data_IF_624612161808
#
_entry.id   IF_624612161808
#
_cell.length_a   1.000
_cell.length_b   1.000
_cell.length_c   1.000
_cell.angle_alpha   90.00
_cell.angle_beta   90.00
_cell.angle_gamma   90.00
#
_symmetry.space_group_name_H-M   'P 1'
#
loop_
_entity.id
_entity.type
_entity.pdbx_description
1 polymer ?
#
# COMPACT_ATOMS: atom_id res chain seq x y z
N UNK A 1 -27.92 -13.38 33.91
CA UNK A 1 -27.25 -12.12 33.61
C UNK A 1 -26.00 -11.85 34.75
N UNK A 2 -24.86 -11.78 33.78
CA UNK A 2 -23.67 -12.70 34.41
C UNK A 2 -22.99 -11.32 35.73
N UNK A 3 -23.04 -11.72 36.68
CA UNK A 3 -22.66 -11.14 38.12
C UNK A 3 -20.94 -11.21 38.38
N UNK A 4 -20.36 -11.19 36.99
CA UNK A 4 -18.71 -11.25 37.01
C UNK A 4 -18.32 -10.15 35.92
N UNK A 5 -18.95 -9.44 34.80
CA UNK A 5 -18.76 -8.44 34.12
C UNK A 5 -17.48 -7.52 34.44
N UNK A 6 -17.82 -6.77 35.61
CA UNK A 6 -16.76 -6.21 36.62
C UNK A 6 -15.25 -6.75 37.06
N UNK A 7 -15.37 -7.63 37.15
CA UNK A 7 -14.07 -8.53 37.71
C UNK A 7 -13.65 -8.80 36.07
N UNK A 8 -14.20 -9.06 35.48
CA UNK A 8 -13.88 -9.92 33.90
C UNK A 8 -13.15 -8.33 33.12
N UNK A 9 -13.70 -7.44 33.44
CA UNK A 9 -13.30 -6.11 32.95
C UNK A 9 -12.11 -5.69 33.57
N UNK A 10 -11.77 -5.97 35.00
CA UNK A 10 -10.72 -5.73 35.59
C UNK A 10 -9.32 -6.38 35.34
N UNK A 11 -9.44 -7.50 35.51
CA UNK A 11 -8.69 -8.66 34.87
C UNK A 11 -8.39 -8.76 33.78
N UNK A 12 -8.77 -8.47 32.22
CA UNK A 12 -8.74 -7.97 31.40
C UNK A 12 -7.44 -6.11 31.01
N UNK A 13 -8.65 -5.56 31.65
CA UNK A 13 -7.32 -4.37 31.87
C UNK A 13 -6.08 -4.73 32.18
N UNK A 14 -6.05 -5.10 33.66
CA UNK A 14 -4.82 -5.45 34.18
C UNK A 14 -4.13 -6.17 33.57
N UNK A 15 -4.30 -7.41 32.73
CA UNK A 15 -3.33 -8.05 31.75
C UNK A 15 -3.32 -6.96 30.79
N UNK A 16 -3.41 -6.04 29.88
CA UNK A 16 -2.89 -5.69 29.13
C UNK A 16 -2.24 -4.13 29.71
N UNK A 17 -2.00 -3.67 30.73
CA UNK A 17 -1.55 -2.64 31.21
C UNK A 17 -0.11 -3.29 32.10
N UNK A 18 -0.61 -4.49 32.70
CA UNK A 18 0.93 -5.12 32.75
C UNK A 18 1.54 -5.62 31.48
N UNK A 19 1.31 -6.24 30.47
CA UNK A 19 1.79 -6.60 29.42
C UNK A 19 2.32 -4.99 28.26
N UNK A 20 1.59 -4.33 28.20
CA UNK A 20 2.38 -2.70 28.22
C UNK A 20 3.28 -2.46 29.20
N UNK A 21 3.25 -2.50 30.13
CA UNK A 21 4.50 -2.35 31.55
C UNK A 21 5.75 -2.56 31.30
N UNK A 22 5.18 -4.48 30.79
CA UNK A 22 6.78 -5.44 30.36
C UNK A 22 7.21 -5.04 28.74
N UNK A 23 6.47 -4.50 27.96
CA UNK A 23 7.26 -4.23 26.48
C UNK A 23 7.79 -3.19 26.57
N UNK A 24 7.43 -1.78 27.83
CA UNK A 24 7.94 -0.84 27.72
C UNK A 24 9.21 -0.83 28.44
N UNK A 25 9.01 -1.59 29.18
CA UNK A 25 10.83 -1.81 30.41
C UNK A 25 11.36 -3.33 29.88
N UNK A 26 11.52 -3.73 28.48
CA UNK A 26 11.61 -4.82 28.10
C UNK A 26 12.96 -5.39 28.06
N UNK A 27 13.70 -3.98 27.97
CA UNK A 27 14.88 -3.65 27.39
C UNK A 27 15.92 -3.96 29.26
N UNK A 28 15.51 -3.41 30.13
CA UNK A 28 16.11 -3.20 31.72
C UNK A 28 15.62 -4.35 31.92
N UNK A 29 14.74 -5.47 31.87
CA UNK A 29 14.10 -6.97 32.03
C UNK A 29 15.31 -7.46 31.08
N UNK A 30 15.75 -7.69 29.53
CA UNK A 30 16.74 -8.19 29.09
C UNK A 30 18.23 -8.12 29.67
N UNK A 31 18.37 -6.71 30.77
CA UNK A 31 19.69 -6.66 31.19
C UNK A 31 19.84 -7.21 32.66
N UNK A 32 18.72 -7.64 33.15
CA UNK A 32 19.16 -8.00 34.61
C UNK A 32 18.61 -9.62 34.45
N UNK A 33 18.14 -10.76 33.26
CA UNK A 33 18.10 -11.95 33.32
C UNK A 33 18.59 -12.35 32.59
N UNK A 34 19.32 -13.29 32.58
CA UNK A 34 20.09 -14.20 31.77
C UNK A 34 19.19 -15.01 30.81
N UNK A 35 19.84 -15.50 29.87
CA UNK A 35 18.87 -16.42 28.49
C UNK A 35 18.56 -17.75 29.84
N UNK A 36 17.67 -18.04 29.78
CA UNK A 36 17.11 -19.16 30.58
C UNK A 36 15.93 -18.64 31.81
N UNK A 37 16.60 -17.49 32.22
CA UNK A 37 16.07 -16.86 33.59
C UNK A 37 14.67 -16.29 33.74
N UNK A 38 13.94 -17.10 34.87
CA UNK A 38 12.69 -16.61 35.02
C UNK A 38 12.27 -15.76 36.53
N UNK A 39 11.90 -14.33 36.46
CA UNK A 39 11.10 -13.97 37.92
C UNK A 39 9.95 -14.02 38.00
N UNK A 40 9.50 -14.23 38.99
CA UNK A 40 8.00 -14.60 39.39
C UNK A 40 7.41 -12.97 40.07
N UNK A 41 6.58 -12.49 40.30
CA UNK A 41 5.69 -11.23 40.38
C UNK A 41 4.83 -11.78 41.85
N UNK A 42 4.87 -11.61 43.21
CA UNK A 42 4.03 -12.32 43.75
C UNK A 42 3.37 -10.59 44.88
N UNK A 43 2.40 -10.72 45.12
CA UNK A 43 2.11 -9.42 46.20
C UNK A 43 1.45 -9.98 47.52
N UNK A 44 1.82 -9.06 48.75
CA UNK A 44 1.41 -10.18 50.23
C UNK A 44 0.12 -9.19 50.31
N UNK A 45 -1.06 -9.64 50.35
CA UNK A 45 -2.02 -9.50 50.81
C UNK A 45 -2.58 -9.90 52.44
N UNK A 46 -2.24 -9.56 53.55
CA UNK A 46 -2.85 -9.71 54.63
C UNK A 46 -1.94 -11.07 55.05
N UNK A 47 -0.53 -11.22 54.52
CA UNK A 47 0.39 -12.43 55.11
C UNK A 47 0.01 -13.41 54.18
N UNK A 48 -0.98 -13.31 53.13
CA UNK A 48 -1.23 -14.39 51.86
C UNK A 48 0.07 -13.50 50.88
N UNK A 49 0.65 -14.76 50.35
CA UNK A 49 0.55 -14.10 48.86
C UNK A 49 0.55 -14.69 47.66
N UNK A 50 -0.07 -13.78 47.01
CA UNK A 50 -1.16 -14.12 45.38
C UNK A 50 0.25 -13.90 44.58
N UNK A 51 0.27 -15.03 43.48
CA UNK A 51 1.18 -14.76 42.54
C UNK A 51 0.34 -14.03 41.38
N UNK A 52 1.09 -12.64 40.79
CA UNK A 52 0.78 -11.77 39.92
C UNK A 52 0.99 -12.23 38.48
N UNK A 53 2.45 -12.60 38.28
CA UNK A 53 2.64 -13.42 37.06
C UNK A 53 3.99 -14.20 36.77
N UNK A 54 4.96 -14.45 36.02
CA UNK A 54 5.82 -14.60 35.42
C UNK A 54 6.64 -14.39 34.14
N UNK A 55 7.61 -12.60 34.10
CA UNK A 55 8.51 -12.77 33.25
C UNK A 55 9.95 -13.92 33.29
N UNK A 56 9.74 -14.26 31.77
CA UNK A 56 10.83 -15.28 31.03
C UNK A 56 12.17 -14.93 30.07
N UNK A 57 13.48 -14.86 30.34
CA UNK A 57 13.66 -14.88 29.36
C UNK A 57 14.30 -15.72 28.63
N UNK A 58 13.33 -15.90 27.41
CA UNK A 58 13.78 -17.20 26.63
C UNK A 58 15.02 -17.35 26.21
N UNK A 59 15.66 -18.78 26.10
CA UNK A 59 16.96 -18.78 25.41
C UNK A 59 17.03 -18.33 24.03
N UNK A 60 18.22 -17.70 23.47
CA UNK A 60 18.38 -17.45 22.07
C UNK A 60 18.08 -18.93 21.53
N UNK A 61 16.89 -18.40 20.28
CA UNK A 61 16.77 -19.46 18.98
C UNK A 61 17.70 -19.26 18.43
N UNK A 62 18.56 -20.41 17.44
CA UNK A 62 19.53 -20.33 16.27
C UNK A 62 18.33 -19.88 15.20
N UNK A 63 18.87 -18.65 14.70
CA UNK A 63 18.20 -17.82 13.58
C UNK A 63 19.55 -18.05 12.81
N UNK A 64 19.06 -19.09 11.20
CA UNK A 64 19.98 -18.85 10.38
C UNK A 64 19.57 -17.72 8.63
N UNK A 65 20.33 -16.79 8.28
CA UNK A 65 20.18 -15.91 7.66
C UNK A 65 20.68 -16.35 6.59
N UNK A 66 20.32 -16.30 5.26
CA UNK A 66 20.93 -16.27 4.10
C UNK A 66 21.98 -14.54 3.98
N UNK A 67 23.43 -15.49 3.69
CA UNK A 67 24.55 -14.54 3.57
C UNK A 67 24.61 -13.81 2.58
N UNK A 68 24.54 -14.78 1.60
CA UNK A 68 24.80 -15.13 -0.09
C UNK A 68 24.12 -15.37 -0.73
N UNK A 69 23.00 -14.55 -0.98
CA UNK A 69 22.11 -15.05 -2.12
C UNK A 69 22.46 -16.13 -3.54
N UNK A 70 23.42 -15.50 -4.17
CA UNK A 70 24.14 -15.91 -5.42
C UNK A 70 24.78 -17.06 -5.33
N UNK A 71 25.71 -17.46 -4.34
CA UNK A 71 26.21 -18.76 -3.58
C UNK A 71 25.40 -19.69 -2.95
N UNK A 72 24.38 -19.51 -2.82
CA UNK A 72 22.74 -20.47 -3.00
C UNK A 72 22.54 -20.54 -3.55
N UNK A 73 22.22 -19.60 -4.50
CA UNK A 73 21.25 -19.87 -5.84
C UNK A 73 22.23 -21.12 -6.67
N UNK A 74 23.63 -20.71 -6.99
CA UNK A 74 24.16 -21.63 -7.80
C UNK A 74 24.39 -22.95 -6.57
N UNK A 75 24.57 -23.30 -5.62
CA UNK A 75 24.63 -24.19 -4.71
C UNK A 75 23.03 -24.82 -5.29
N UNK A 76 21.62 -24.50 -5.21
CA UNK A 76 20.17 -24.67 -4.72
C UNK A 76 20.22 -25.47 -6.50
N UNK A 77 20.63 -24.46 -7.51
CA UNK A 77 20.02 -25.09 -9.09
C UNK A 77 21.24 -26.41 -9.27
N UNK A 78 22.28 -26.79 -8.60
CA UNK A 78 23.60 -28.11 -8.93
C UNK A 78 22.63 -29.46 -7.92
N UNK A 79 22.15 -28.78 -6.60
CA UNK A 79 21.70 -29.88 -5.80
C UNK A 79 20.34 -30.09 -4.84
N UNK A 80 19.27 -29.14 -5.19
CA UNK A 80 17.84 -29.15 -5.08
C UNK A 80 17.28 -27.96 -6.59
N UNK A 81 17.55 -28.32 -7.74
CA UNK A 81 17.09 -27.66 -8.81
C UNK A 81 15.51 -27.45 -8.62
N UNK A 82 14.56 -28.67 -8.08
CA UNK A 82 13.49 -28.52 -7.54
C UNK A 82 12.78 -27.13 -6.69
N UNK A 83 13.75 -26.70 -5.98
CA UNK A 83 13.38 -25.26 -5.29
C UNK A 83 13.85 -23.81 -6.10
N UNK A 84 14.52 -24.38 -7.05
CA UNK A 84 15.05 -23.24 -8.44
C UNK A 84 13.63 -23.09 -8.73
N UNK A 85 13.22 -22.03 -9.32
CA UNK A 85 12.02 -21.82 -10.11
C UNK A 85 12.19 -20.56 -10.93
N UNK A 86 11.94 -20.85 -12.27
CA UNK A 86 12.82 -19.65 -13.43
C UNK A 86 11.65 -20.01 -13.60
N UNK A 87 11.36 -18.63 -13.66
CA UNK A 87 9.73 -17.57 -14.69
C UNK A 87 10.24 -17.08 -15.57
N UNK A 88 9.82 -17.51 -16.44
CA UNK A 88 9.52 -16.20 -18.50
C UNK A 88 8.68 -15.28 -17.51
N UNK A 89 9.46 -13.96 -18.03
CA UNK A 89 8.68 -12.40 -18.03
C UNK A 89 9.09 -11.92 -19.75
N UNK A 90 7.98 -11.63 -20.29
CA UNK A 90 7.85 -10.36 -21.43
C UNK A 90 8.70 -9.22 -21.03
N UNK A 91 9.76 -8.93 -21.54
CA UNK A 91 10.69 -7.73 -21.50
C UNK A 91 9.47 -6.38 -21.46
N UNK A 92 9.55 -6.02 -20.62
CA UNK A 92 8.40 -4.85 -20.99
C UNK A 92 8.78 -3.45 -21.70
N UNK A 93 9.98 -3.63 -21.57
CA UNK A 93 10.43 -2.16 -23.23
C UNK A 93 9.97 -2.76 -24.28
N UNK A 94 10.16 -4.00 -24.41
CA UNK A 94 9.30 -4.92 -25.98
C UNK A 94 8.26 -5.30 -25.71
N UNK A 95 7.39 -5.02 -24.54
CA UNK A 95 5.54 -4.95 -24.82
C UNK A 95 5.29 -3.41 -25.09
N UNK A 96 5.94 -2.87 -24.62
CA UNK A 96 5.47 -1.31 -24.72
C UNK A 96 5.66 -0.67 -26.54
N UNK A 97 6.47 -0.92 -26.91
CA UNK A 97 7.02 -1.09 -28.62
C UNK A 97 5.84 -1.61 -29.40
N UNK A 98 5.78 -3.06 -29.12
CA UNK A 98 5.07 -3.59 -29.68
C UNK A 98 3.78 -3.27 -29.37
N UNK A 99 3.29 -2.52 -28.36
CA UNK A 99 1.72 -1.96 -28.42
C UNK A 99 2.12 -0.92 -28.55
N UNK A 100 3.19 0.33 -28.78
CA UNK A 100 3.08 1.26 -29.78
C UNK A 100 3.25 1.14 -31.40
N UNK A 101 3.32 0.18 -31.87
CA UNK A 101 3.54 -0.56 -33.34
C UNK A 101 2.12 -0.87 -33.64
N UNK A 102 1.53 -1.66 -32.87
CA UNK A 102 -0.15 -1.52 -33.28
C UNK A 102 -1.14 -0.60 -32.92
N UNK A 103 -0.97 0.11 -31.81
CA UNK A 103 -1.63 1.48 -32.06
C UNK A 103 -1.48 2.33 -33.30
N UNK A 104 -0.27 2.44 -33.50
CA UNK A 104 -0.14 2.90 -34.90
C UNK A 104 -1.01 2.37 -36.00
N UNK A 105 -0.67 1.23 -36.37
CA UNK A 105 -1.27 0.77 -36.94
C UNK A 105 -2.69 0.19 -36.87
N UNK A 106 -3.31 0.29 -35.70
CA UNK A 106 -4.60 0.25 -35.36
C UNK A 106 -4.98 -1.25 -35.62
N UNK A 107 -4.12 -1.81 -35.54
CA UNK A 107 -4.68 -3.63 -35.06
C UNK A 107 -3.56 -4.10 -34.97
N UNK A 108 -4.17 -5.43 -33.61
CA UNK A 108 -3.55 -6.43 -33.32
C UNK A 108 -2.22 -7.02 -34.48
N UNK A 109 -1.49 -6.97 -35.89
CA UNK A 109 -0.93 -7.70 -36.67
C UNK A 109 0.28 -7.33 -36.53
N UNK A 110 1.39 -8.21 -36.82
CA UNK A 110 2.46 -7.83 -37.19
C UNK A 110 2.37 -7.08 -38.51
N UNK A 111 3.60 -6.65 -39.21
CA UNK A 111 3.97 -6.13 -40.11
C UNK A 111 3.87 -7.06 -41.66
N UNK A 112 3.47 -8.39 -40.93
CA UNK A 112 3.59 -9.66 -42.23
C UNK A 112 1.75 -10.06 -42.22
N UNK A 113 0.87 -9.32 -41.37
CA UNK A 113 -0.47 -9.18 -41.59
C UNK A 113 -0.57 -10.78 -40.16
N UNK A 114 0.81 -11.17 -39.67
CA UNK A 114 -0.10 -12.30 -38.73
C UNK A 114 -1.17 -11.48 -37.09
N UNK A 115 -1.72 -12.04 -36.86
CA UNK A 115 -2.35 -11.77 -35.26
C UNK A 115 -1.58 -12.01 -34.08
N UNK A 116 -1.06 -11.09 -33.43
CA UNK A 116 -0.53 -10.69 -32.45
C UNK A 116 -1.47 -11.72 -31.02
N UNK A 117 -0.99 -12.93 -30.79
CA UNK A 117 -1.83 -13.26 -29.43
C UNK A 117 -1.25 -12.43 -28.33
N UNK A 118 -2.49 -12.49 -27.59
CA UNK A 118 -2.81 -11.74 -26.38
C UNK A 118 -2.85 -10.40 -25.92
N UNK A 119 -2.43 -9.39 -27.36
CA UNK A 119 -3.20 -8.18 -27.24
C UNK A 119 -4.53 -8.09 -28.21
N UNK A 120 -5.74 -7.75 -27.29
CA UNK A 120 -6.67 -7.17 -27.62
C UNK A 120 -7.39 -5.83 -27.45
N UNK A 121 -8.00 -5.69 -28.38
CA UNK A 121 -8.60 -4.21 -28.52
C UNK A 121 -10.07 -4.13 -27.25
N UNK A 122 -9.54 -3.19 -26.55
CA UNK A 122 -10.39 -3.26 -25.66
C UNK A 122 -10.85 -1.91 -25.93
N UNK A 123 -12.82 -1.77 -26.29
CA UNK A 123 -13.20 -0.59 -26.71
C UNK A 123 -14.20 -0.27 -25.44
N UNK A 124 -14.13 -0.49 -24.45
CA UNK A 124 -14.11 -0.15 -22.72
C UNK A 124 -13.49 1.22 -22.57
N UNK A 125 -12.83 1.83 -23.59
CA UNK A 125 -11.94 3.30 -23.09
C UNK A 125 -13.05 4.34 -23.35
N UNK A 126 -13.91 4.85 -22.49
CA UNK A 126 -14.73 6.33 -22.66
C UNK A 126 -14.15 6.79 -23.92
N UNK A 127 -14.66 7.39 -24.78
CA UNK A 127 -14.80 8.42 -25.68
C UNK A 127 -14.88 9.47 -24.58
N UNK A 128 -14.19 10.68 -24.65
CA UNK A 128 -14.01 12.13 -24.09
C UNK A 128 -14.25 12.80 -25.19
N UNK A 129 -14.57 14.05 -24.83
CA UNK A 129 -14.42 15.32 -25.62
C UNK A 129 -13.59 16.21 -25.35
N UNK A 130 -12.81 16.62 -26.60
CA UNK A 130 -11.63 17.36 -25.86
C UNK A 130 -11.64 19.11 -26.87
N UNK A 131 -12.05 19.59 -26.09
CA UNK A 131 -11.82 21.31 -26.35
C UNK A 131 -10.24 21.66 -26.28
N UNK A 132 -9.89 21.95 -28.45
CA UNK A 132 -8.51 22.07 -28.08
C UNK A 132 -8.74 23.62 -28.59
N UNK A 133 -8.52 24.98 -28.01
CA UNK A 133 -8.44 26.21 -28.30
C UNK A 133 -8.10 26.40 -29.71
N UNK A 134 -8.16 27.41 -30.64
CA UNK A 134 -7.59 27.81 -31.58
C UNK A 134 -6.30 28.54 -31.32
N UNK A 135 -5.22 28.83 -32.16
CA UNK A 135 -4.10 28.86 -31.63
C UNK A 135 -4.04 30.66 -31.58
N UNK A 136 -4.77 31.40 -32.31
CA UNK A 136 -4.68 32.54 -32.02
C UNK A 136 -6.60 33.17 -30.84
N UNK A 137 -7.49 32.22 -30.21
CA UNK A 137 -8.52 32.39 -29.31
C UNK A 137 -8.34 33.48 -28.33
N UNK A 138 -6.65 33.83 -28.13
CA UNK A 138 -6.77 35.24 -27.36
C UNK A 138 -7.13 36.05 -28.06
N UNK A 139 -6.33 36.32 -29.24
CA UNK A 139 -6.43 37.73 -29.99
C UNK A 139 -8.27 38.01 -30.39
N UNK A 140 -9.11 36.60 -30.93
CA UNK A 140 -10.19 36.48 -31.00
C UNK A 140 -10.93 37.03 -30.14
N UNK A 141 -10.51 36.61 -28.78
CA UNK A 141 -11.15 37.08 -27.47
C UNK A 141 -11.07 38.52 -27.11
N UNK A 142 -9.72 38.90 -27.42
CA UNK A 142 -9.62 40.45 -27.29
C UNK A 142 -10.15 41.13 -28.41
N UNK A 143 -10.42 41.15 -29.79
CA UNK A 143 -10.94 41.42 -30.56
C UNK A 143 -12.80 41.65 -29.86
N UNK A 144 -13.32 40.27 -30.03
CA UNK A 144 -14.74 40.54 -29.33
C UNK A 144 -14.93 41.07 -27.96
N UNK A 145 -14.16 41.50 -27.31
CA UNK A 145 -14.02 42.25 -25.86
C UNK A 145 -14.00 43.84 -26.11
N UNK A 146 -13.37 44.11 -26.90
CA UNK A 146 -12.86 45.46 -27.66
C UNK A 146 -14.55 46.05 -28.31
N UNK A 147 -14.71 44.92 -29.60
CA UNK A 147 -16.03 45.48 -29.95
C UNK A 147 -17.56 45.18 -29.38
N UNK A 148 -17.61 44.80 -27.53
CA UNK A 148 -18.18 45.10 -26.98
C UNK A 148 -19.23 44.02 -27.07
N UNK A 149 -18.64 42.30 -27.77
CA UNK A 149 -19.40 41.72 -28.22
C UNK A 149 -19.17 40.56 -27.41
N UNK A 150 -18.60 40.16 -26.16
CA UNK A 150 -18.39 39.66 -24.93
C UNK A 150 -19.46 39.93 -24.13
N UNK A 151 -19.89 40.90 -23.80
CA UNK A 151 -21.19 41.30 -22.60
C UNK A 151 -22.16 40.53 -22.56
N UNK A 152 -22.60 39.63 -23.59
CA UNK A 152 -24.23 38.84 -23.68
C UNK A 152 -23.61 37.13 -23.82
N UNK A 153 -22.14 36.94 -23.94
CA UNK A 153 -22.19 35.54 -23.27
C UNK A 153 -22.13 35.13 -22.40
N UNK A 154 -21.39 35.84 -21.12
CA UNK A 154 -21.58 35.33 -20.04
C UNK A 154 -22.76 35.53 -18.82
N UNK A 155 -23.84 36.61 -19.42
CA UNK A 155 -25.04 35.90 -18.96
C UNK A 155 -25.96 35.00 -19.33
N UNK A 156 -26.01 34.31 -20.24
CA UNK A 156 -27.08 32.78 -20.33
C UNK A 156 -26.03 31.99 -20.33
N UNK A 157 -24.83 31.90 -20.54
CA UNK A 157 -24.08 30.53 -20.38
C UNK A 157 -23.58 30.13 -18.79
N UNK A 158 -23.40 31.07 -17.97
CA UNK A 158 -22.99 31.19 -16.31
C UNK A 158 -24.38 30.87 -15.35
N UNK A 159 -25.08 31.71 -16.04
CA UNK A 159 -26.48 31.54 -14.61
C UNK A 159 -26.49 31.87 -13.09
N UNK A 160 -25.73 33.33 -12.93
CA UNK A 160 -25.41 33.33 -11.72
C UNK A 160 -26.38 35.24 -11.77
N UNK A 161 -27.32 35.15 -11.30
CA UNK A 161 -28.00 35.77 -10.94
C UNK A 161 -26.75 36.73 -9.68
N UNK A 162 -26.83 38.26 -9.82
CA UNK A 162 -26.14 38.97 -8.41
C UNK A 162 -27.60 39.05 -7.55
N UNK A 163 -27.07 38.36 -6.45
CA UNK A 163 -28.11 38.58 -5.35
C UNK A 163 -28.02 40.08 -5.21
N UNK A 164 -29.35 41.13 -5.27
CA UNK A 164 -28.88 42.57 -4.76
C UNK A 164 -28.63 42.68 -3.48
N UNK A 165 -27.74 43.67 -2.97
CA UNK A 165 -27.41 43.83 -1.65
C UNK A 165 -28.96 44.57 -1.20
N UNK A 166 -29.34 44.30 0.71
CA UNK A 166 -29.86 45.39 0.63
C UNK A 166 -29.01 45.56 2.64
#
# INVERSE_FOLDING_TARGET
MDQNMPAVLVAYYMQRELKKYLDDHKGDLMRELNPGDSVSARYDLDGQELPLGKATRTEPRPAWKVTDCDALMEWAETNMPDLVVTQKALDKSGVDELLRTVKHQNAAITSEGEVIPGIEWDNTGGSYVRFTPAKDIAEKLALLNREGRLGGLTGEVLGIEPTAES
#
